data_IF_483014079149
#
_entry.id   IF_483014079149
#
_cell.length_a   1.000
_cell.length_b   1.000
_cell.length_c   1.000
_cell.angle_alpha   90.00
_cell.angle_beta   90.00
_cell.angle_gamma   90.00
#
_symmetry.space_group_name_H-M   'P 1'
#
loop_
_entity.id
_entity.type
_entity.pdbx_description
1 polymer ?
#
# COMPACT_ATOMS: atom_id res chain seq x y z
N UNK A 1 -22.46 -42.26 -5.19
CA UNK A 1 -22.99 -41.79 -4.33
C UNK A 1 -21.87 -41.37 -3.40
N UNK A 2 -21.87 -39.57 -3.34
CA UNK A 2 -20.32 -39.61 -2.65
C UNK A 2 -20.75 -39.09 -1.01
N UNK A 3 -19.62 -39.16 -0.22
CA UNK A 3 -19.73 -39.19 1.23
C UNK A 3 -20.50 -37.65 1.77
N UNK A 4 -20.49 -36.60 0.86
CA UNK A 4 -21.49 -35.71 1.31
C UNK A 4 -23.26 -35.91 1.11
N UNK A 5 -23.72 -36.63 0.29
CA UNK A 5 -24.66 -36.93 -0.02
C UNK A 5 -25.37 -37.88 1.42
N UNK A 6 -24.55 -39.17 1.86
CA UNK A 6 -25.36 -39.71 3.19
C UNK A 6 -24.75 -38.67 4.56
N UNK A 7 -24.16 -38.12 4.29
CA UNK A 7 -23.95 -36.81 5.70
C UNK A 7 -25.44 -35.82 5.63
N UNK A 8 -25.86 -35.64 4.24
CA UNK A 8 -26.98 -34.74 4.54
C UNK A 8 -28.66 -35.52 5.28
N UNK A 9 -28.42 -36.99 4.57
CA UNK A 9 -29.32 -37.65 4.39
C UNK A 9 -29.25 -38.14 6.24
N UNK A 10 -28.08 -38.11 6.63
CA UNK A 10 -27.82 -38.74 8.34
C UNK A 10 -28.06 -37.75 9.06
N UNK A 11 -28.26 -36.27 8.72
CA UNK A 11 -28.59 -34.71 9.63
C UNK A 11 -29.91 -34.57 9.38
N UNK A 12 -30.83 -34.96 8.20
CA UNK A 12 -32.31 -34.82 7.85
C UNK A 12 -32.87 -35.74 8.51
N UNK A 13 -32.41 -36.87 9.05
CA UNK A 13 -33.24 -38.29 9.97
C UNK A 13 -32.99 -37.94 11.53
N UNK A 14 -32.04 -37.07 11.99
CA UNK A 14 -31.72 -36.99 13.32
C UNK A 14 -32.53 -35.59 13.56
N UNK A 15 -32.86 -34.74 12.75
CA UNK A 15 -33.73 -33.83 13.04
C UNK A 15 -35.52 -34.36 13.24
N UNK A 16 -35.54 -34.85 12.26
CA UNK A 16 -37.16 -35.24 11.72
C UNK A 16 -37.46 -36.43 13.31
N UNK A 17 -36.77 -36.92 13.74
CA UNK A 17 -36.51 -37.74 15.28
C UNK A 17 -36.68 -36.57 16.41
N UNK A 18 -35.69 -36.12 16.20
CA UNK A 18 -35.96 -35.05 17.62
C UNK A 18 -36.94 -33.93 17.62
N UNK A 19 -37.85 -33.66 16.20
CA UNK A 19 -38.59 -33.01 15.93
C UNK A 19 -40.04 -33.70 16.57
N UNK A 20 -40.03 -35.27 16.41
CA UNK A 20 -40.88 -35.79 16.81
C UNK A 20 -41.28 -35.69 17.94
N UNK A 21 -39.87 -36.43 18.67
CA UNK A 21 -40.08 -36.30 20.05
C UNK A 21 -40.30 -34.98 21.17
N UNK A 22 -40.12 -33.85 20.43
CA UNK A 22 -40.71 -32.85 21.02
C UNK A 22 -42.32 -32.05 20.99
N UNK A 23 -42.72 -32.47 19.87
CA UNK A 23 -44.31 -32.67 19.63
C UNK A 23 -44.88 -33.59 20.38
N UNK A 24 -44.35 -34.42 21.40
CA UNK A 24 -44.59 -35.74 22.17
C UNK A 24 -45.02 -34.89 23.90
N UNK A 25 -44.61 -33.83 24.12
CA UNK A 25 -44.60 -33.40 25.50
C UNK A 25 -44.55 -31.68 25.18
N UNK A 26 -45.87 -31.41 25.21
CA UNK A 26 -45.61 -30.00 25.41
C UNK A 26 -45.04 -29.26 26.51
N UNK A 27 -44.77 -29.17 27.71
CA UNK A 27 -44.72 -28.96 28.52
C UNK A 27 -43.34 -28.64 28.79
N UNK A 28 -41.94 -28.98 28.38
CA UNK A 28 -40.89 -28.88 27.88
C UNK A 28 -40.53 -27.63 26.26
N UNK A 29 -41.58 -27.36 25.59
CA UNK A 29 -41.30 -26.68 24.54
C UNK A 29 -41.04 -24.80 25.17
N UNK A 30 -41.43 -24.26 26.42
CA UNK A 30 -41.41 -23.07 27.13
C UNK A 30 -39.84 -23.26 27.64
N UNK A 31 -39.56 -24.25 27.87
CA UNK A 31 -38.11 -24.20 28.88
C UNK A 31 -37.14 -24.07 28.17
N UNK A 32 -37.50 -25.27 27.16
CA UNK A 32 -36.37 -24.59 25.63
C UNK A 32 -36.03 -23.31 24.89
N UNK A 33 -37.38 -23.02 24.65
CA UNK A 33 -37.09 -21.68 23.93
C UNK A 33 -36.36 -20.80 24.75
N UNK A 34 -36.38 -20.27 26.18
CA UNK A 34 -36.21 -19.53 27.24
C UNK A 34 -34.24 -19.73 26.76
N UNK A 35 -33.99 -20.93 27.08
CA UNK A 35 -32.63 -20.98 27.06
C UNK A 35 -32.25 -21.01 25.70
N UNK A 36 -32.46 -21.16 24.66
CA UNK A 36 -31.96 -20.65 23.44
C UNK A 36 -32.36 -19.23 22.96
N UNK A 37 -32.67 -18.73 23.49
CA UNK A 37 -32.72 -16.90 23.67
C UNK A 37 -31.65 -16.38 24.50
N UNK A 38 -31.07 -16.63 25.81
CA UNK A 38 -29.90 -16.66 26.31
C UNK A 38 -28.62 -16.58 25.74
N UNK A 39 -28.34 -17.84 24.85
CA UNK A 39 -27.16 -18.13 23.86
C UNK A 39 -27.03 -17.31 22.68
N UNK A 40 -27.55 -16.28 22.23
CA UNK A 40 -27.41 -15.43 21.47
C UNK A 40 -26.60 -14.36 22.22
N UNK A 41 -25.73 -14.47 23.08
CA UNK A 41 -24.96 -13.60 23.56
C UNK A 41 -23.86 -13.46 22.25
N UNK A 42 -23.98 -12.00 21.60
CA UNK A 42 -23.27 -11.67 20.75
C UNK A 42 -21.50 -11.94 20.88
N UNK A 43 -20.99 -12.95 20.44
CA UNK A 43 -20.00 -13.15 20.80
C UNK A 43 -18.64 -12.07 19.91
N UNK A 44 -19.02 -10.72 20.08
CA UNK A 44 -18.59 -9.93 19.48
C UNK A 44 -16.57 -10.30 19.18
N UNK A 45 -16.58 -10.93 17.81
CA UNK A 45 -15.04 -11.60 17.12
C UNK A 45 -14.20 -10.13 17.83
N UNK A 46 -12.88 -10.89 18.63
CA UNK A 46 -11.96 -10.18 19.42
C UNK A 46 -11.92 -9.06 18.12
N UNK A 47 -11.61 -7.66 18.12
CA UNK A 47 -10.90 -6.93 17.68
C UNK A 47 -9.61 -7.20 16.99
N UNK A 48 -9.38 -7.41 15.39
CA UNK A 48 -7.86 -7.87 15.66
C UNK A 48 -7.30 -6.11 15.69
N UNK A 49 -5.77 -6.39 16.25
CA UNK A 49 -5.04 -5.10 16.50
C UNK A 49 -3.64 -5.50 16.11
N UNK A 50 -3.16 -4.02 15.14
CA UNK A 50 -1.52 -3.67 15.39
C UNK A 50 -0.84 -4.35 16.27
N UNK A 51 -0.24 -5.18 16.40
CA UNK A 51 1.62 -5.20 17.10
C UNK A 51 2.25 -4.32 16.79
N UNK A 52 3.27 -4.15 17.67
CA UNK A 52 4.18 -3.62 17.92
C UNK A 52 5.62 -4.77 18.43
N UNK A 53 6.36 -4.99 17.05
CA UNK A 53 7.62 -6.00 17.31
C UNK A 53 8.28 -5.87 18.61
N UNK A 54 8.65 -6.92 19.22
CA UNK A 54 8.88 -7.03 20.81
C UNK A 54 8.33 -5.93 21.76
N UNK A 55 7.43 -5.62 21.59
CA UNK A 55 6.86 -4.87 22.74
C UNK A 55 5.37 -5.29 23.17
N UNK A 56 4.66 -5.09 24.24
CA UNK A 56 3.30 -5.65 24.67
C UNK A 56 2.32 -4.15 24.34
N UNK A 57 2.88 -3.36 22.67
CA UNK A 57 2.03 -2.00 22.55
C UNK A 57 1.14 -2.60 21.46
N UNK A 58 -0.13 -2.37 21.41
CA UNK A 58 -1.18 -3.10 20.44
C UNK A 58 -2.14 -1.85 20.19
N UNK A 59 -2.79 -1.67 18.81
CA UNK A 59 -3.13 -0.72 18.49
C UNK A 59 -4.74 -1.27 17.83
N UNK A 60 -5.68 -0.47 17.89
CA UNK A 60 -6.81 -0.83 17.18
C UNK A 60 -6.58 0.23 15.92
N UNK A 61 -8.04 0.01 14.41
CA UNK A 61 -7.81 0.48 13.28
C UNK A 61 -8.55 2.43 13.90
N UNK A 62 -7.92 2.85 12.78
CA UNK A 62 -7.90 4.33 13.12
C UNK A 62 -7.14 4.83 13.74
N UNK A 63 -5.55 4.45 14.58
CA UNK A 63 -5.11 4.87 15.44
C UNK A 63 -3.67 5.06 14.46
N UNK A 64 -3.59 6.71 14.63
CA UNK A 64 -1.78 7.06 14.23
C UNK A 64 -1.32 6.90 15.05
N UNK A 65 -0.24 6.19 14.57
CA UNK A 65 1.06 6.29 16.10
C UNK A 65 2.28 7.10 15.24
N UNK A 66 2.74 8.33 16.11
CA UNK A 66 4.23 8.48 15.95
C UNK A 66 5.76 7.76 16.25
N UNK A 67 6.51 7.16 15.52
CA UNK A 67 7.45 6.48 16.16
C UNK A 67 8.19 6.73 16.38
N UNK A 68 8.40 8.06 16.27
CA UNK A 68 9.71 9.18 17.22
C UNK A 68 8.93 9.23 18.53
N UNK A 69 7.84 9.57 18.83
CA UNK A 69 7.10 10.08 19.99
C UNK A 69 6.97 8.75 20.91
N UNK A 70 6.48 7.57 20.13
CA UNK A 70 6.38 6.16 20.78
C UNK A 70 5.06 6.01 21.53
N UNK A 71 4.02 6.78 20.62
CA UNK A 71 2.43 6.56 20.92
C UNK A 71 1.86 7.17 20.07
N UNK A 72 0.05 6.63 20.57
CA UNK A 72 -0.57 7.25 19.41
C UNK A 72 -0.72 8.94 19.21
N UNK A 73 -1.18 9.77 17.88
CA UNK A 73 -1.17 11.43 17.64
C UNK A 73 -2.81 11.16 16.98
N UNK A 74 -2.90 12.36 17.14
CA UNK A 74 -4.11 12.97 16.25
C UNK A 74 -4.07 13.42 14.87
N UNK A 75 -4.94 13.00 13.96
CA UNK A 75 -5.08 13.45 12.67
C UNK A 75 -4.30 14.90 12.70
N UNK A 76 -4.55 16.20 13.81
CA UNK A 76 -4.20 17.72 13.59
C UNK A 76 -2.86 17.26 13.91
N UNK A 77 -1.77 16.42 14.99
CA UNK A 77 -0.75 16.54 14.97
C UNK A 77 0.06 15.69 14.33
N UNK A 78 -0.30 14.89 13.15
CA UNK A 78 0.07 14.61 12.11
C UNK A 78 0.59 15.72 11.19
N UNK A 79 -0.61 16.46 10.50
CA UNK A 79 -0.56 17.59 9.86
C UNK A 79 0.21 18.65 10.08
N UNK A 80 0.74 18.83 11.76
CA UNK A 80 1.09 20.06 12.07
C UNK A 80 2.74 19.53 11.53
N UNK A 81 3.10 18.42 11.64
CA UNK A 81 4.32 17.72 11.34
C UNK A 81 5.44 17.97 10.40
N UNK A 82 3.72 17.35 9.22
CA UNK A 82 3.77 17.05 7.45
C UNK A 82 4.38 18.66 7.14
N UNK A 83 3.27 19.63 7.54
CA UNK A 83 3.61 21.10 7.14
C UNK A 83 4.78 21.36 7.18
N UNK A 84 6.09 20.89 7.83
CA UNK A 84 6.95 21.26 8.07
C UNK A 84 8.07 20.76 6.82
N UNK A 85 7.38 19.67 6.39
CA UNK A 85 8.37 19.12 5.14
C UNK A 85 8.16 19.52 4.00
N UNK A 86 8.74 19.13 2.61
CA UNK A 86 8.27 19.29 1.37
C UNK A 86 8.36 18.44 0.56
N UNK A 87 8.50 16.80 1.09
CA UNK A 87 7.77 15.52 0.48
C UNK A 87 7.64 14.58 1.54
N UNK A 88 6.38 14.14 1.18
CA UNK A 88 5.58 13.46 1.88
C UNK A 88 5.12 12.11 1.49
N UNK A 89 5.35 10.67 1.81
CA UNK A 89 5.35 8.97 1.10
C UNK A 89 4.43 9.14 2.29
N UNK A 90 3.46 8.40 1.40
CA UNK A 90 2.44 7.55 1.97
C UNK A 90 2.66 5.83 1.18
N UNK A 91 2.80 4.83 2.15
CA UNK A 91 2.60 3.56 1.55
C UNK A 91 1.57 3.00 0.91
N UNK A 92 1.18 2.15 0.65
CA UNK A 92 -0.29 1.46 0.38
C UNK A 92 0.59 -0.17 0.29
N UNK A 93 -0.64 -1.01 0.30
CA UNK A 93 -1.31 -2.29 0.19
C UNK A 93 -1.92 -1.93 -1.26
N UNK A 94 -1.51 -2.32 -2.55
CA UNK A 94 -2.19 -1.66 -3.82
C UNK A 94 -3.91 -1.85 -3.59
N UNK A 95 -4.16 -2.89 -3.14
CA UNK A 95 -5.77 -3.70 -3.43
C UNK A 95 -6.46 -3.26 -1.86
N UNK A 96 -5.76 -2.59 -1.03
CA UNK A 96 -6.25 -2.24 0.37
C UNK A 96 -6.98 -0.33 0.19
N UNK A 97 -8.44 -0.21 0.08
CA UNK A 97 -9.28 0.25 -0.55
C UNK A 97 -8.57 1.68 1.33
N UNK A 98 -8.28 1.13 2.34
CA UNK A 98 -8.26 1.77 2.78
C UNK A 98 -6.94 2.79 3.25
N UNK A 99 -5.85 2.15 3.00
CA UNK A 99 -4.75 2.91 2.23
C UNK A 99 -5.10 4.21 1.41
N UNK A 100 -5.57 3.75 0.24
CA UNK A 100 -6.03 4.47 -0.45
C UNK A 100 -6.92 5.92 0.02
N UNK A 101 -8.04 5.48 1.07
CA UNK A 101 -8.50 6.79 1.60
C UNK A 101 -7.48 7.60 2.52
N UNK A 102 -6.98 6.67 2.98
CA UNK A 102 -5.63 7.61 4.15
C UNK A 102 -4.50 8.55 2.97
N UNK A 103 -4.21 8.11 1.49
CA UNK A 103 -3.91 9.03 0.64
C UNK A 103 -4.62 10.14 0.43
N UNK A 104 -5.88 9.75 0.11
CA UNK A 104 -6.83 10.74 -0.36
C UNK A 104 -6.74 11.84 0.66
N UNK A 105 -7.04 11.44 2.48
CA UNK A 105 -7.36 12.35 3.40
C UNK A 105 -5.69 13.05 3.66
N UNK A 106 -5.23 13.20 3.26
CA UNK A 106 -3.55 13.61 3.30
C UNK A 106 -3.23 14.50 2.46
N UNK A 107 -3.76 13.77 1.19
CA UNK A 107 -3.34 15.00 -0.21
C UNK A 107 -4.67 16.12 0.41
N UNK A 108 -5.62 15.69 0.54
CA UNK A 108 -7.20 17.02 0.87
C UNK A 108 -6.30 17.98 1.73
N UNK A 109 -6.16 17.10 2.92
CA UNK A 109 -5.72 18.10 4.05
C UNK A 109 -4.17 19.10 3.90
N UNK A 110 -3.36 18.48 2.81
CA UNK A 110 -2.08 19.33 2.42
C UNK A 110 -2.24 20.18 1.67
N UNK A 111 -3.05 19.75 0.45
CA UNK A 111 -3.78 20.68 -0.30
C UNK A 111 -4.28 22.15 0.41
N UNK A 112 -4.92 21.76 1.26
CA UNK A 112 -5.82 23.08 1.81
C UNK A 112 -4.84 23.87 2.25
N UNK A 113 -3.73 23.71 2.26
CA UNK A 113 -2.16 24.56 3.08
C UNK A 113 -1.57 24.99 1.91
N UNK A 114 -1.18 24.08 0.74
CA UNK A 114 -0.61 24.29 0.34
C UNK A 114 -1.13 23.94 -1.59
N UNK A 115 -1.48 25.37 -2.50
CA UNK A 115 -2.10 25.33 -3.37
C UNK A 115 -1.08 24.89 -4.57
N UNK A 116 0.35 24.98 -4.26
CA UNK A 116 1.66 24.48 -4.97
C UNK A 116 1.59 22.85 -4.52
N UNK A 117 0.64 22.15 -4.34
CA UNK A 117 0.97 20.61 -4.46
C UNK A 117 1.28 20.14 -5.65
N UNK A 118 1.86 19.01 -5.68
CA UNK A 118 2.52 18.04 -6.99
C UNK A 118 1.94 16.66 -6.20
N UNK A 119 1.53 15.78 -6.66
CA UNK A 119 1.12 13.94 -6.29
C UNK A 119 2.24 13.34 -7.21
N UNK A 120 3.32 12.64 -6.81
CA UNK A 120 4.23 11.72 -7.44
C UNK A 120 3.34 10.56 -7.33
N UNK A 121 3.39 9.86 -8.60
CA UNK A 121 2.25 8.29 -8.78
C UNK A 121 3.50 7.06 -9.15
N UNK A 122 3.95 6.13 -8.45
CA UNK A 122 4.50 5.15 -8.77
C UNK A 122 4.37 4.34 -9.85
N UNK A 123 2.52 4.20 -10.06
CA UNK A 123 1.80 3.83 -11.26
C UNK A 123 2.29 3.68 -12.82
N UNK A 124 2.85 5.42 -12.80
CA UNK A 124 2.96 5.29 -14.20
C UNK A 124 4.61 5.82 -14.41
N UNK A 125 5.15 5.46 -15.44
CA UNK A 125 6.63 5.58 -16.14
C UNK A 125 6.33 7.33 -16.61
N UNK A 126 7.65 7.39 -17.06
CA UNK A 126 7.82 9.04 -17.12
C UNK A 126 7.62 9.28 -19.22
N UNK A 127 7.00 8.06 -19.52
CA UNK A 127 6.41 7.81 -20.46
C UNK A 127 5.04 8.41 -20.85
N UNK A 128 4.05 8.48 -19.96
CA UNK A 128 2.53 9.11 -19.75
C UNK A 128 2.54 10.36 -19.06
N UNK A 129 3.84 10.80 -18.92
CA UNK A 129 3.83 12.25 -18.04
C UNK A 129 2.60 13.58 -18.58
N UNK A 130 2.67 13.19 -20.18
CA UNK A 130 1.49 14.03 -21.07
C UNK A 130 0.12 13.85 -20.89
N UNK A 131 -0.04 12.52 -20.34
CA UNK A 131 -1.30 12.01 -20.48
C UNK A 131 -1.97 12.14 -18.70
N UNK A 132 -1.02 12.45 -17.78
CA UNK A 132 -1.00 12.80 -16.33
C UNK A 132 -1.21 14.27 -16.17
N UNK A 133 -0.84 15.03 -17.27
CA UNK A 133 -0.92 16.52 -17.30
C UNK A 133 -1.94 16.73 -17.93
N UNK A 134 -2.95 16.08 -18.97
CA UNK A 134 -4.17 16.06 -19.81
C UNK A 134 -5.11 16.18 -18.48
N UNK A 135 -4.56 14.85 -17.89
CA UNK A 135 -5.72 14.49 -16.77
C UNK A 135 -6.13 15.69 -15.51
N UNK A 136 -4.81 16.06 -14.94
CA UNK A 136 -4.97 17.22 -14.15
C UNK A 136 -5.00 18.73 -14.83
N UNK A 137 -5.66 18.63 -15.96
CA UNK A 137 -5.89 19.71 -16.93
C UNK A 137 -7.17 19.65 -17.04
N UNK A 138 -8.10 18.21 -16.33
CA UNK A 138 -9.27 18.32 -16.67
C UNK A 138 -9.98 17.89 -18.01
N UNK A 139 -8.73 17.44 -19.27
CA UNK A 139 -9.12 17.13 -20.71
C UNK A 139 -9.56 16.09 -20.81
N UNK A 140 -9.20 14.97 -19.73
CA UNK A 140 -9.68 13.84 -20.21
C UNK A 140 -10.60 13.39 -19.39
N UNK A 141 -12.03 12.55 -20.06
CA UNK A 141 -12.92 11.37 -19.20
C UNK A 141 -11.91 10.48 -18.71
N UNK A 142 -12.52 9.57 -17.43
CA UNK A 142 -12.29 8.25 -16.87
C UNK A 142 -12.05 7.35 -18.61
N UNK A 143 -12.86 7.25 -19.03
CA UNK A 143 -13.04 6.54 -20.42
C UNK A 143 -11.51 6.30 -20.83
N UNK A 144 -11.18 7.96 -21.61
CA UNK A 144 -10.05 8.42 -22.35
C UNK A 144 -8.88 8.09 -21.28
N UNK A 145 -8.47 8.37 -20.31
CA UNK A 145 -7.81 8.05 -19.27
C UNK A 145 -7.37 6.92 -19.51
N UNK A 146 -8.20 5.71 -18.82
CA UNK A 146 -7.79 4.32 -18.69
C UNK A 146 -7.34 3.96 -19.62
N UNK A 147 -7.96 4.36 -21.45
CA UNK A 147 -7.37 4.32 -22.30
C UNK A 147 -5.90 4.88 -22.76
N UNK A 148 -5.73 5.91 -22.88
CA UNK A 148 -4.50 6.45 -23.17
C UNK A 148 -3.50 5.88 -22.50
N UNK A 149 -3.30 6.03 -20.89
CA UNK A 149 -2.11 5.48 -19.67
C UNK A 149 -2.60 4.07 -19.95
N UNK A 150 -2.94 3.26 -20.63
CA UNK A 150 -3.13 1.92 -20.76
C UNK A 150 -2.61 1.23 -19.22
N UNK A 151 -3.95 1.83 -18.36
CA UNK A 151 -4.13 1.70 -16.81
C UNK A 151 -3.72 0.16 -16.58
N UNK A 152 -4.38 -0.87 -17.09
CA UNK A 152 -4.61 -2.45 -16.91
C UNK A 152 -3.28 -2.90 -17.81
N UNK A 153 -3.06 -2.88 -18.88
CA UNK A 153 -1.75 -2.85 -18.88
C UNK A 153 -0.53 -2.46 -17.80
N UNK A 154 -0.62 -1.55 -17.52
CA UNK A 154 0.74 -1.22 -16.38
C UNK A 154 0.37 -1.27 -15.17
N UNK A 155 -0.93 -1.50 -14.79
CA UNK A 155 -1.06 -0.94 -12.93
C UNK A 155 -1.73 -2.55 -12.88
N UNK A 156 -2.36 -2.86 -13.34
CA UNK A 156 -3.21 -4.55 -13.62
C UNK A 156 -4.69 -4.25 -12.24
N UNK A 157 -3.81 -3.25 -11.34
CA UNK A 157 -5.15 -3.10 -10.09
C UNK A 157 -6.24 -2.60 -10.06
N UNK A 158 -7.28 -2.46 -9.79
CA UNK A 158 -8.85 -2.37 -9.86
C UNK A 158 -8.92 -0.46 -9.92
N UNK A 159 -9.09 0.39 -10.94
CA UNK A 159 -8.97 1.90 -11.00
C UNK A 159 -10.11 2.30 -10.22
N UNK A 160 -11.29 1.72 -9.42
CA UNK A 160 -11.84 1.96 -8.71
C UNK A 160 -10.99 2.27 -7.55
N UNK A 161 -9.81 1.85 -6.95
CA UNK A 161 -9.27 2.24 -5.81
C UNK A 161 -8.72 3.30 -5.90
N UNK A 162 -8.59 3.60 -7.16
CA UNK A 162 -7.56 5.14 -7.52
C UNK A 162 -8.42 6.38 -7.75
N UNK A 163 -9.59 6.02 -7.99
CA UNK A 163 -10.51 7.01 -8.76
C UNK A 163 -11.14 8.25 -7.58
N UNK A 164 -11.46 7.92 -6.72
CA UNK A 164 -11.37 9.23 -6.33
C UNK A 164 -10.04 9.85 -5.41
N UNK A 165 -9.26 9.70 -5.67
CA UNK A 165 -7.62 10.17 -5.55
C UNK A 165 -7.50 11.45 -6.83
N UNK A 166 -7.45 10.21 -8.05
CA UNK A 166 -7.47 10.72 -9.05
C UNK A 166 -8.52 11.97 -9.65
N UNK A 167 -10.00 11.99 -9.21
CA UNK A 167 -10.86 12.59 -9.47
C UNK A 167 -10.57 14.03 -8.80
N UNK A 168 -10.40 13.59 -7.30
CA UNK A 168 -9.80 14.76 -6.59
C UNK A 168 -8.55 15.74 -7.03
N UNK A 169 -7.41 15.18 -7.97
CA UNK A 169 -6.50 16.05 -8.14
C UNK A 169 -6.84 16.21 -9.78
N UNK A 170 -8.01 16.17 -10.41
CA UNK A 170 -8.73 16.85 -11.47
C UNK A 170 -8.93 17.63 -11.45
N UNK A 171 -9.93 17.69 -10.51
CA UNK A 171 -10.95 18.76 -10.25
C UNK A 171 -10.25 20.07 -9.22
N UNK A 172 -8.89 19.62 -8.68
CA UNK A 172 -8.31 20.73 -8.30
C UNK A 172 -7.10 21.24 -8.82
N UNK A 173 -6.97 20.53 -10.31
CA UNK A 173 -5.77 20.56 -11.12
C UNK A 173 -4.22 20.94 -10.48
N UNK A 174 -3.88 19.57 -9.61
CA UNK A 174 -3.12 19.59 -9.00
C UNK A 174 -2.30 18.63 -9.65
N UNK A 175 -0.44 19.24 -10.00
CA UNK A 175 -0.09 18.74 -10.55
C UNK A 175 0.19 17.42 -10.66
N UNK A 176 0.54 16.20 -11.22
CA UNK A 176 0.90 14.77 -11.30
C UNK A 176 2.16 14.63 -11.92
N UNK A 177 2.79 14.03 -11.18
CA UNK A 177 4.32 13.34 -11.77
C UNK A 177 4.25 11.82 -11.60
N UNK A 178 4.75 11.46 -13.04
CA UNK A 178 4.53 9.91 -13.42
C UNK A 178 6.64 9.71 -12.83
N UNK A 179 6.50 8.92 -11.69
CA UNK A 179 7.53 8.60 -11.21
C UNK A 179 8.56 7.60 -12.08
N UNK A 180 7.88 6.81 -12.48
CA UNK A 180 8.74 5.48 -12.67
C UNK A 180 9.79 5.42 -13.84
N UNK A 181 10.02 4.03 -14.35
CA UNK A 181 10.63 4.28 -15.21
C UNK A 181 9.82 2.59 -16.02
N UNK A 182 10.19 2.70 -17.37
CA UNK A 182 9.32 1.35 -18.01
C UNK A 182 8.91 0.08 -17.32
N UNK A 183 8.03 -0.27 -16.49
CA UNK A 183 7.78 -1.28 -16.03
C UNK A 183 8.43 -2.66 -16.65
N UNK A 184 8.98 -2.90 -17.78
CA UNK A 184 9.73 -4.08 -18.15
C UNK A 184 11.34 -3.85 -18.02
N UNK A 185 11.55 -2.95 -17.37
CA UNK A 185 12.89 -2.37 -17.05
C UNK A 185 13.97 -3.65 -15.44
N UNK A 186 12.53 -3.32 -14.85
CA UNK A 186 13.90 -3.79 -13.36
C UNK A 186 13.51 -5.78 -13.53
N UNK A 187 12.17 -6.39 -14.28
CA UNK A 187 12.75 -7.43 -14.31
C UNK A 187 13.57 -7.90 -15.41
N UNK A 188 13.80 -7.09 -16.05
CA UNK A 188 15.14 -7.38 -17.14
C UNK A 188 16.40 -7.66 -16.36
N UNK A 189 16.57 -6.59 -15.61
CA UNK A 189 17.63 -6.45 -14.69
C UNK A 189 17.77 -7.70 -13.54
N UNK A 190 16.68 -8.22 -12.89
CA UNK A 190 16.66 -8.83 -11.93
C UNK A 190 17.00 -10.69 -12.76
N UNK A 191 16.71 -10.44 -14.25
CA UNK A 191 16.97 -11.66 -14.83
C UNK A 191 18.28 -11.74 -15.31
N UNK A 192 19.15 -11.08 -15.64
CA UNK A 192 20.17 -11.07 -16.36
C UNK A 192 21.14 -9.71 -16.10
N UNK A 193 20.72 -8.64 -14.88
CA UNK A 193 21.68 -7.68 -14.75
C UNK A 193 21.24 -6.15 -15.71
N UNK A 194 22.17 -5.27 -15.39
CA UNK A 194 21.46 -4.23 -16.10
C UNK A 194 22.69 -4.43 -18.08
N UNK A 195 23.42 -5.64 -17.95
CA UNK A 195 23.78 -5.57 -19.18
C UNK A 195 22.55 -6.55 -19.98
N UNK A 196 21.49 -7.08 -19.39
CA UNK A 196 20.49 -7.56 -20.01
C UNK A 196 19.48 -6.66 -20.80
N UNK A 197 19.86 -5.61 -20.27
CA UNK A 197 19.22 -4.31 -21.21
C UNK A 197 19.75 -3.99 -22.93
N UNK A 198 18.82 -3.77 -23.58
CA UNK A 198 19.33 -2.97 -25.02
C UNK A 198 19.94 -1.63 -24.50
N UNK A 199 20.50 -1.09 -25.50
CA UNK A 199 21.33 0.61 -25.24
C UNK A 199 19.82 1.52 -25.45
N UNK A 200 18.66 1.28 -25.92
CA UNK A 200 17.24 1.84 -26.01
C UNK A 200 16.86 2.23 -24.46
N UNK A 201 17.03 1.06 -23.86
CA UNK A 201 16.64 0.29 -22.64
C UNK A 201 17.14 1.46 -21.32
N UNK A 202 18.68 1.13 -21.58
CA UNK A 202 19.54 1.91 -20.58
C UNK A 202 19.11 3.23 -21.01
N UNK A 203 18.42 3.98 -21.51
CA UNK A 203 18.13 5.42 -21.88
C UNK A 203 16.80 5.85 -20.53
N UNK A 204 16.32 4.94 -20.25
CA UNK A 204 15.55 4.83 -18.60
C UNK A 204 16.18 4.72 -17.66
N UNK A 205 17.55 4.32 -17.64
CA UNK A 205 18.22 4.08 -16.33
C UNK A 205 18.21 5.80 -15.35
N UNK A 206 18.33 5.79 -14.05
CA UNK A 206 18.58 7.25 -13.40
C UNK A 206 20.10 6.97 -13.55
N UNK A 207 20.19 8.35 -13.97
CA UNK A 207 21.94 8.61 -13.93
C UNK A 207 23.07 7.97 -12.69
N UNK A 208 22.10 8.14 -11.18
CA UNK A 208 23.31 7.26 -10.32
C UNK A 208 22.56 5.94 -9.76
N UNK A 209 23.31 4.92 -9.63
CA UNK A 209 22.25 3.62 -9.02
C UNK A 209 23.39 3.63 -7.84
N UNK A 210 22.24 3.89 -6.61
CA UNK A 210 23.60 3.65 -5.19
C UNK A 210 22.62 1.88 -4.75
N UNK A 211 24.05 1.54 -4.48
CA UNK A 211 24.02 -0.23 -4.08
C UNK A 211 24.90 0.27 -3.53
N UNK A 212 25.47 0.99 -2.55
CA UNK A 212 26.21 1.20 -0.92
C UNK A 212 25.80 1.08 0.01
N UNK A 213 24.66 1.03 0.21
CA UNK A 213 23.13 0.76 1.18
C UNK A 213 23.53 -0.67 1.88
N UNK A 214 24.48 -0.72 2.88
CA UNK A 214 24.22 -2.21 3.88
C UNK A 214 22.95 -2.26 4.43
N UNK A 215 22.01 -1.11 4.81
CA UNK A 215 21.59 -1.43 5.73
C UNK A 215 19.96 -1.90 4.64
N UNK A 216 20.14 -1.37 3.49
CA UNK A 216 18.82 -1.30 2.40
C UNK A 216 19.32 -3.00 2.11
N UNK A 217 20.05 -3.10 2.10
CA UNK A 217 20.83 -4.40 1.28
C UNK A 217 20.34 -5.79 2.40
N UNK A 218 21.06 -5.18 3.11
CA UNK A 218 20.38 -6.80 4.33
C UNK A 218 18.94 -6.91 4.77
N UNK A 219 18.03 -5.87 4.46
CA UNK A 219 16.51 -5.51 4.66
C UNK A 219 16.14 -6.46 3.30
N UNK A 220 16.69 -6.23 2.08
CA UNK A 220 16.27 -6.62 0.90
C UNK A 220 16.82 -7.96 0.46
N UNK A 221 17.52 -8.42 1.01
CA UNK A 221 18.59 -10.19 1.32
C UNK A 221 17.40 -11.00 2.14
N UNK A 222 16.56 -10.24 3.54
CA UNK A 222 15.93 -11.02 3.98
C UNK A 222 14.89 -11.01 3.61
N UNK A 223 14.22 -10.12 2.65
CA UNK A 223 12.81 -9.97 1.62
C UNK A 223 13.42 -11.38 0.76
N UNK A 224 14.22 -11.00 0.13
CA UNK A 224 14.31 -12.25 -1.11
C UNK A 224 14.82 -13.58 -0.91
N UNK A 225 15.04 -13.82 0.39
CA UNK A 225 15.52 -15.17 0.77
C UNK A 225 14.01 -15.85 1.29
N UNK A 226 13.19 -14.83 1.41
CA UNK A 226 11.51 -15.51 2.15
C UNK A 226 10.76 -15.57 0.84
N UNK A 227 10.69 -14.71 -0.05
CA UNK A 227 10.22 -14.95 -1.67
C UNK A 227 11.00 -15.44 -2.59
N UNK A 228 12.20 -16.17 -2.67
CA UNK A 228 12.97 -16.75 -3.66
C UNK A 228 12.23 -17.58 -4.10
N UNK A 229 11.32 -18.63 -3.51
CA UNK A 229 10.57 -19.64 -4.24
C UNK A 229 9.50 -19.04 -5.38
N UNK A 230 9.08 -18.06 -5.07
CA UNK A 230 8.31 -17.21 -6.10
C UNK A 230 8.68 -16.87 -7.58
N UNK A 231 10.11 -16.92 -7.42
CA UNK A 231 10.52 -16.65 -8.60
C UNK A 231 10.33 -17.22 -9.80
N UNK A 232 10.41 -17.21 -11.48
CA UNK A 232 10.08 -18.15 -12.37
C UNK A 232 11.80 -17.77 -12.58
N UNK A 233 12.17 -19.48 -12.70
CA UNK A 233 13.76 -19.18 -12.88
C UNK A 233 14.77 -19.08 -11.91
N UNK A 234 16.20 -19.27 -11.88
CA UNK A 234 17.39 -18.72 -11.58
C UNK A 234 17.71 -17.36 -11.10
N UNK A 235 17.42 -16.47 -9.97
CA UNK A 235 17.45 -15.08 -9.80
C UNK A 235 18.54 -14.82 -8.85
N UNK A 236 19.47 -13.96 -9.42
CA UNK A 236 20.73 -13.92 -8.08
C UNK A 236 20.56 -12.84 -7.62
N UNK A 237 20.67 -13.23 -6.28
CA UNK A 237 20.53 -12.08 -5.22
C UNK A 237 20.96 -10.39 -5.66
N UNK A 238 21.88 -10.42 -6.39
CA UNK A 238 22.34 -9.36 -6.63
C UNK A 238 21.93 -8.86 -7.76
N UNK A 239 21.73 -9.24 -8.83
CA UNK A 239 20.72 -9.13 -9.59
C UNK A 239 19.15 -8.39 -9.25
N UNK A 240 18.18 -9.31 -8.41
CA UNK A 240 17.40 -8.18 -7.69
C UNK A 240 18.12 -7.15 -6.83
N UNK A 241 18.93 -7.45 -6.26
CA UNK A 241 19.07 -5.73 -5.18
C UNK A 241 19.18 -4.59 -6.78
N UNK A 242 20.01 -4.97 -7.69
CA UNK A 242 20.31 -4.30 -8.88
C UNK A 242 19.45 -3.45 -9.38
N UNK A 243 18.36 -4.37 -9.65
CA UNK A 243 16.79 -4.29 -9.91
C UNK A 243 16.18 -3.38 -9.05
N UNK A 244 16.05 -3.62 -7.50
CA UNK A 244 15.43 -2.73 -6.89
C UNK A 244 16.05 -1.39 -6.91
N UNK A 245 17.04 -1.05 -6.25
CA UNK A 245 18.23 -0.02 -6.26
C UNK A 245 17.67 0.87 -7.65
N UNK A 246 18.02 0.32 -8.90
CA UNK A 246 17.61 1.16 -10.05
C UNK A 246 15.95 1.69 -10.28
N UNK A 247 15.15 0.68 -9.46
CA UNK A 247 13.80 1.50 -9.75
C UNK A 247 13.00 2.35 -8.50
N UNK A 248 14.10 2.23 -7.40
CA UNK A 248 14.17 2.80 -6.80
C UNK A 248 14.89 4.31 -6.70
N UNK A 249 15.93 4.43 -7.15
CA UNK A 249 16.65 5.39 -7.33
C UNK A 249 16.23 6.17 -9.00
N UNK A 250 15.78 5.76 -9.64
CA UNK A 250 14.88 6.50 -10.78
C UNK A 250 13.65 7.24 -10.29
N UNK A 251 12.65 6.68 -9.65
CA UNK A 251 11.44 7.65 -8.99
C UNK A 251 11.73 8.60 -7.82
N UNK A 252 13.73 8.25 -6.86
CA UNK A 252 14.09 9.48 -6.22
C UNK A 252 14.87 10.62 -7.11
N UNK A 253 15.02 9.80 -8.31
CA UNK A 253 15.43 11.02 -9.60
C UNK A 253 14.71 11.79 -9.85
N UNK A 254 13.48 10.99 -10.20
CA UNK A 254 12.36 12.15 -10.77
C UNK A 254 11.74 12.68 -9.60
N UNK A 255 11.59 12.61 -8.34
CA UNK A 255 11.18 13.17 -7.32
C UNK A 255 12.31 14.65 -7.23
N UNK A 256 13.97 14.67 -7.20
CA UNK A 256 14.49 15.29 -7.16
C UNK A 256 14.82 16.68 -8.48
N UNK A 257 14.11 16.11 -9.32
CA UNK A 257 13.77 16.79 -10.83
C UNK A 257 12.53 17.71 -10.44
N UNK A 258 11.36 17.21 -9.85
CA UNK A 258 10.22 18.10 -9.97
C UNK A 258 9.85 18.45 -8.76
N UNK A 259 10.58 18.22 -7.64
CA UNK A 259 10.34 18.75 -6.10
C UNK A 259 10.28 20.01 -6.76
N UNK A 260 11.14 21.19 -7.37
CA UNK A 260 10.76 22.49 -7.62
C UNK A 260 11.04 23.26 -6.26
N UNK A 261 10.03 24.31 -5.79
CA UNK A 261 9.34 24.97 -4.55
C UNK A 261 8.22 24.59 -3.71
N UNK A 262 7.98 23.01 -4.57
CA UNK A 262 6.24 22.77 -3.95
C UNK A 262 7.03 21.83 -2.88
N UNK A 263 5.50 21.64 -2.15
CA UNK A 263 5.11 20.46 -1.23
C UNK A 263 4.79 19.23 -2.63
N UNK A 264 5.53 17.84 -2.05
CA UNK A 264 5.03 16.33 -3.06
C UNK A 264 4.61 15.78 -2.29
N UNK A 265 3.23 15.01 -2.59
CA UNK A 265 2.46 13.69 -1.69
C UNK A 265 3.81 12.66 -2.70
N UNK A 266 3.49 11.49 -2.50
CA UNK A 266 4.43 10.11 -3.43
C UNK A 266 3.23 9.28 -2.97
N UNK A 267 2.97 8.78 -3.80
CA UNK A 267 2.14 7.42 -3.50
C UNK A 267 2.88 6.23 -4.24
N UNK A 268 3.36 4.91 -3.31
CA UNK A 268 3.96 4.09 -3.43
C UNK A 268 3.98 2.45 -2.64
N UNK A 269 3.92 1.46 -2.96
CA UNK A 269 3.90 0.45 -2.42
C UNK A 269 5.12 0.90 -1.32
N UNK A 270 4.52 0.06 -0.05
CA UNK A 270 4.65 0.39 1.27
C UNK A 270 6.04 -0.65 1.34
N UNK A 271 6.80 -1.53 0.31
CA UNK A 271 8.37 -1.88 0.31
C UNK A 271 9.16 -1.08 -0.12
N UNK A 272 8.74 0.44 -0.75
CA UNK A 272 9.55 1.50 -0.91
C UNK A 272 9.91 2.50 -0.16
N UNK A 273 9.09 2.37 0.72
CA UNK A 273 9.33 3.41 1.68
C UNK A 273 9.79 2.76 3.38
N UNK A 274 9.61 1.38 3.83
CA UNK A 274 10.57 1.14 4.70
C UNK A 274 11.88 1.11 5.19
N UNK A 275 11.43 1.84 6.52
CA UNK A 275 12.92 2.54 7.18
C UNK A 275 13.24 3.02 6.46
N UNK A 276 12.62 3.80 5.39
CA UNK A 276 13.08 5.09 4.60
C UNK A 276 14.35 4.65 3.67
N UNK A 277 14.94 3.30 3.41
CA UNK A 277 16.03 2.75 3.49
C UNK A 277 15.43 2.74 1.39
N UNK A 278 14.47 2.57 1.29
CA UNK A 278 14.42 3.19 -0.26
C UNK A 278 14.07 4.49 -1.31
N UNK A 279 12.79 4.91 -1.79
CA UNK A 279 12.75 6.15 -2.36
C UNK A 279 13.39 7.53 -1.41
N UNK A 280 13.11 7.28 -0.21
CA UNK A 280 12.77 8.35 0.98
C UNK A 280 14.49 8.73 1.10
N UNK A 281 15.39 7.87 1.50
CA UNK A 281 16.46 8.34 1.32
C UNK A 281 17.31 8.87 -0.04
N UNK A 282 16.67 8.05 -0.86
CA UNK A 282 17.35 8.26 -2.46
C UNK A 282 17.24 9.52 -2.75
N UNK A 283 15.94 10.19 -2.37
CA UNK A 283 15.13 11.34 -2.79
C UNK A 283 16.13 12.31 -1.69
N UNK A 284 16.24 12.16 -0.42
CA UNK A 284 16.96 13.36 0.31
C UNK A 284 18.37 13.27 -0.03
N UNK A 285 19.12 12.47 -0.37
CA UNK A 285 20.61 12.63 -0.73
C UNK A 285 20.74 13.55 -2.15
N UNK A 286 19.66 13.33 -2.96
CA UNK A 286 19.56 14.35 -3.77
C UNK A 286 19.16 15.65 -3.81
N UNK A 287 18.56 15.94 -2.72
CA UNK A 287 17.58 17.18 -2.82
C UNK A 287 18.00 18.00 -1.34
N UNK A 288 18.21 17.13 0.37
CA UNK A 288 18.24 17.56 1.03
C UNK A 288 16.99 18.18 1.78
N UNK A 289 15.66 17.67 1.06
CA UNK A 289 14.47 18.41 1.52
C UNK A 289 14.04 17.32 2.21
N UNK A 290 13.36 17.86 3.55
CA UNK A 290 13.00 17.25 5.04
C UNK A 290 11.59 16.48 4.20
N UNK A 291 11.43 15.41 4.96
CA UNK A 291 10.49 14.02 4.52
C UNK A 291 9.50 13.69 5.76
N UNK A 292 8.83 13.21 5.40
CA UNK A 292 8.12 11.97 6.35
C UNK A 292 7.47 10.79 5.34
N UNK A 293 7.43 9.59 6.16
CA UNK A 293 7.00 8.56 5.59
C UNK A 293 5.29 7.96 6.75
N UNK A 294 4.51 7.43 6.12
CA UNK A 294 3.40 7.26 6.61
C UNK A 294 3.12 5.69 6.20
N UNK A 295 3.09 4.46 6.64
CA UNK A 295 2.71 3.22 6.71
C UNK A 295 1.78 2.48 7.06
N UNK A 296 0.85 2.74 5.95
CA UNK A 296 -1.03 2.15 6.38
C UNK A 296 -0.60 0.45 6.85
N UNK A 297 -0.65 0.13 8.14
CA UNK A 297 -0.57 -1.08 8.27
C UNK A 297 -1.76 -1.53 8.50
N UNK A 298 -2.53 -3.00 8.09
CA UNK A 298 -3.27 -3.64 8.91
C UNK A 298 -3.56 -4.28 10.00
N UNK A 299 -4.76 -3.82 11.16
CA UNK A 299 -5.29 -4.41 12.06
C UNK A 299 -4.96 -5.94 11.87
N UNK A 300 -3.96 -6.46 12.85
CA UNK A 300 -3.52 -7.77 12.83
C UNK A 300 -2.33 -8.27 12.59
N UNK A 301 -1.26 -6.95 11.83
CA UNK A 301 -0.58 -7.41 11.39
C UNK A 301 0.55 -7.27 12.77
N UNK A 302 1.66 -7.46 12.65
CA UNK A 302 3.11 -7.25 13.72
C UNK A 302 4.03 -6.24 12.57
N UNK A 303 4.60 -4.98 12.96
CA UNK A 303 5.24 -4.32 12.54
C UNK A 303 6.28 -3.85 13.63
N UNK A 304 7.67 -3.16 13.05
CA UNK A 304 8.65 -2.77 13.36
C UNK A 304 8.80 -1.47 13.68
N UNK A 305 8.62 -0.76 15.09
CA UNK A 305 8.27 0.64 15.75
C UNK A 305 8.68 2.04 14.89
N UNK A 306 10.03 1.43 14.05
CA UNK A 306 10.87 2.18 12.94
C UNK A 306 10.84 2.06 11.63
N UNK A 307 9.85 1.55 10.86
CA UNK A 307 9.25 0.96 9.88
C UNK A 307 9.38 2.31 8.85
N UNK A 308 8.49 3.60 9.80
CA UNK A 308 8.19 4.74 9.17
C UNK A 308 8.25 6.10 10.07
N UNK A 309 8.03 6.86 9.75
CA UNK A 309 7.77 8.36 10.67
C UNK A 309 6.38 7.84 11.16
N UNK A 310 5.46 7.52 10.67
CA UNK A 310 4.09 7.34 11.44
C UNK A 310 3.65 5.43 10.88
N UNK A 311 3.06 5.24 11.54
CA UNK A 311 2.25 3.93 11.21
C UNK A 311 0.64 3.99 11.50
N UNK A 312 -0.02 4.31 10.17
CA UNK A 312 -1.64 4.50 10.46
C UNK A 312 -2.09 2.90 10.58
N UNK A 313 -3.19 2.44 11.35
CA UNK A 313 -3.42 1.53 11.45
C UNK A 313 -5.27 1.38 10.69
N UNK A 314 -4.78 0.32 9.64
CA UNK A 314 -6.04 0.32 8.73
C UNK A 314 -7.20 -1.22 9.05
N UNK A 315 -8.05 -1.29 8.86
CA UNK A 315 -8.85 -3.07 9.06
C UNK A 315 -8.06 -3.82 8.25
#
# INVERSE_FOLDING_TARGET
>A
MTTREENQVMKYINTKQALDWFAKRPGYFLVGLSIMIFLWSCAVAPTKKLMIQDTDQSFEEGVIISTKLGRPVSFKELLADLNSCQIVYIGEKHTNASDHRIQLEVIQAIFKKHSNLAVGLEMFDHTYQDVLNMWSAGELDQKDFLKKSHWYANWRFDFSLYHEILEFIKENHIRLVALNIPNYIPPKIREGGIDNLREDEKEHLPQQIDTSKTAHRDYLQAVFDDHKHHFRGEVEFENFYTAQSVWEDAMAETIAQNLKNDVMVVLVGNGHIQFKYGIPDRAYNRTGALFRTIYPAPAGDVVELDIADYIWVTP
#
